data_IF_279044417261
#
_entry.id   IF_279044417261
#
_cell.length_a   1.000
_cell.length_b   1.000
_cell.length_c   1.000
_cell.angle_alpha   90.00
_cell.angle_beta   90.00
_cell.angle_gamma   90.00
#
_symmetry.space_group_name_H-M   'P 1'
#
loop_
_entity.id
_entity.type
_entity.pdbx_description
1 polymer ?
#
# COMPACT_ATOMS: atom_id res chain seq x y z
N UNK A 1 13.78 -6.80 3.17
CA UNK A 1 12.47 -6.96 3.68
C UNK A 1 11.67 -5.94 3.50
N UNK A 2 11.72 -4.71 2.32
CA UNK A 2 11.03 -3.78 2.71
C UNK A 2 9.73 -3.93 2.10
N UNK A 3 8.65 -4.03 2.73
CA UNK A 3 7.15 -3.38 2.61
C UNK A 3 6.03 -4.55 3.08
N UNK A 4 6.64 -5.05 4.23
CA UNK A 4 5.64 -5.76 5.05
C UNK A 4 5.05 -5.01 6.38
N UNK A 5 3.70 -3.94 6.34
CA UNK A 5 3.04 -3.42 7.26
C UNK A 5 1.74 -4.08 7.75
N UNK A 6 1.60 -4.34 9.03
CA UNK A 6 0.39 -5.18 10.01
C UNK A 6 -0.70 -4.07 9.34
N UNK A 7 -1.71 -4.73 8.64
CA UNK A 7 -2.94 -4.17 8.42
C UNK A 7 -3.96 -3.37 9.63
N UNK A 8 -3.38 -4.40 10.83
CA UNK A 8 -4.28 -3.71 11.54
C UNK A 8 -3.64 -2.11 12.37
N UNK A 9 -2.53 -2.28 12.45
CA UNK A 9 -2.08 -1.27 13.23
C UNK A 9 -1.97 -0.24 12.21
N UNK A 10 -1.96 -0.54 10.38
CA UNK A 10 -2.71 0.93 10.03
C UNK A 10 -4.05 1.43 9.76
N UNK A 11 -5.16 0.21 10.30
CA UNK A 11 -6.38 0.68 10.18
C UNK A 11 -6.84 1.27 11.43
N UNK A 12 -6.44 1.20 12.18
CA UNK A 12 -6.24 2.49 13.58
C UNK A 12 -6.10 3.53 13.13
N UNK A 13 -5.24 3.90 12.30
CA UNK A 13 -4.61 5.70 12.18
C UNK A 13 -5.69 6.65 11.30
N UNK A 14 -5.67 7.68 11.66
CA UNK A 14 -6.57 8.32 10.97
C UNK A 14 -6.02 7.88 9.61
N UNK A 15 -7.32 8.23 8.36
CA UNK A 15 -7.06 8.20 7.18
C UNK A 15 -5.92 9.37 6.22
N UNK A 16 -5.76 10.51 7.00
CA UNK A 16 -4.67 11.08 6.28
C UNK A 16 -3.20 10.43 6.71
N UNK A 17 -3.05 10.15 7.75
CA UNK A 17 -1.76 9.54 8.58
C UNK A 17 -1.64 8.07 8.24
N UNK A 18 -2.50 7.41 7.52
CA UNK A 18 -2.63 5.76 7.08
C UNK A 18 -1.92 6.43 5.70
N UNK A 19 -2.82 7.42 4.60
CA UNK A 19 -2.54 7.71 3.29
C UNK A 19 -0.81 8.07 3.58
N UNK A 20 -0.25 8.34 4.12
CA UNK A 20 1.31 9.04 4.30
C UNK A 20 2.09 7.86 4.52
N UNK A 21 1.77 7.01 5.27
CA UNK A 21 2.70 6.27 5.83
C UNK A 21 2.67 4.78 4.60
N UNK A 22 1.18 4.93 3.77
CA UNK A 22 1.21 3.98 2.39
C UNK A 22 1.97 4.78 1.28
N UNK A 23 1.80 5.66 1.27
CA UNK A 23 2.77 6.64 0.20
C UNK A 23 4.04 6.39 -0.05
N UNK A 24 4.94 6.72 1.41
CA UNK A 24 6.10 6.47 1.57
C UNK A 24 6.70 5.00 1.46
N UNK A 25 5.91 4.55 2.03
CA UNK A 25 6.34 2.80 2.06
C UNK A 25 6.29 2.39 0.46
N UNK A 26 5.46 2.73 -0.44
CA UNK A 26 5.26 2.35 -2.12
C UNK A 26 6.72 3.17 -2.61
N UNK A 27 6.86 4.37 -1.97
CA UNK A 27 8.13 5.17 -2.81
C UNK A 27 9.36 4.43 -2.75
N UNK A 28 9.66 3.70 -1.10
CA UNK A 28 10.78 3.30 -0.13
C UNK A 28 10.63 1.86 -1.12
N UNK A 29 9.60 0.94 -1.94
CA UNK A 29 9.67 -0.19 -2.54
C UNK A 29 10.29 0.37 -4.00
N UNK A 30 10.17 1.52 -4.32
CA UNK A 30 10.81 1.72 -6.14
C UNK A 30 9.97 2.38 -6.54
N UNK A 31 8.68 3.21 -6.19
CA UNK A 31 7.55 3.65 -7.20
C UNK A 31 8.20 5.26 -7.28
N UNK A 32 8.32 5.77 -8.47
CA UNK A 32 8.15 6.99 -8.97
C UNK A 32 7.71 8.22 -8.53
N UNK A 33 7.78 8.67 -7.43
CA UNK A 33 7.27 9.89 -6.68
C UNK A 33 6.66 10.86 -7.38
N UNK A 34 6.71 11.25 -8.99
CA UNK A 34 6.51 11.52 -9.51
C UNK A 34 4.48 10.95 -10.76
N UNK A 35 4.83 9.62 -10.24
CA UNK A 35 3.71 8.95 -10.62
C UNK A 35 2.93 7.64 -10.14
N UNK A 36 3.40 8.56 -8.55
CA UNK A 36 2.33 8.09 -7.80
C UNK A 36 0.99 9.30 -7.00
N UNK A 37 -0.07 8.66 -7.38
CA UNK A 37 -1.49 9.46 -8.08
C UNK A 37 -2.24 9.28 -6.30
N UNK A 38 -2.74 10.23 -5.95
CA UNK A 38 -3.98 9.93 -4.98
C UNK A 38 -4.73 8.68 -4.95
N UNK A 39 -5.30 8.29 -6.46
CA UNK A 39 -5.87 6.90 -6.75
C UNK A 39 -5.40 5.93 -6.18
N UNK A 40 -4.04 5.86 -6.63
CA UNK A 40 -3.17 4.09 -6.31
C UNK A 40 -3.02 4.36 -4.99
N UNK A 41 -3.15 5.05 -4.39
CA UNK A 41 -3.00 5.03 -2.84
C UNK A 41 -4.46 4.92 -2.23
N UNK A 42 -5.43 5.19 -2.31
CA UNK A 42 -6.94 4.88 -2.35
C UNK A 42 -7.01 3.28 -2.95
N UNK A 43 -6.47 3.02 -3.78
CA UNK A 43 -6.95 1.35 -3.88
C UNK A 43 -5.53 0.58 -3.13
N UNK A 44 -4.76 1.01 -2.58
CA UNK A 44 -3.88 -0.05 -1.66
C UNK A 44 -4.69 0.81 -0.14
N UNK A 45 -5.33 1.48 0.13
CA UNK A 45 -6.02 1.92 1.44
C UNK A 45 -7.28 0.90 1.66
N UNK A 46 -7.69 0.52 0.51
CA UNK A 46 -8.65 -0.24 0.50
C UNK A 46 -8.57 -1.87 0.38
N UNK A 47 -7.31 -2.11 0.99
CA UNK A 47 -6.72 -3.17 1.02
C UNK A 47 -7.06 -3.56 2.44
N UNK A 48 -6.68 -2.53 2.86
CA UNK A 48 -6.44 -2.51 4.68
C UNK A 48 -7.85 -2.25 5.35
N UNK A 49 -9.10 -1.42 4.34
CA UNK A 49 -10.12 -1.12 5.17
C UNK A 49 -11.05 -1.33 5.00
N UNK A 50 -11.21 -2.21 3.36
CA UNK A 50 -12.14 -2.75 2.52
C UNK A 50 -12.03 -3.82 2.38
N UNK A 51 -11.30 -5.07 3.07
CA UNK A 51 -10.88 -6.06 2.56
C UNK A 51 -12.17 -6.92 2.09
N UNK A 52 -12.23 -7.30 0.91
CA UNK A 52 -13.28 -8.59 0.13
C UNK A 52 -12.73 -9.27 -0.46
N UNK A 53 -11.91 -9.71 -0.33
CA UNK A 53 -10.53 -10.85 -0.89
C UNK A 53 -10.23 -10.42 -2.55
N UNK A 54 -9.89 -8.91 -2.30
CA UNK A 54 -9.21 -8.21 -3.33
C UNK A 54 -7.71 -8.84 -4.06
N UNK A 55 -7.60 -8.45 -5.45
CA UNK A 55 -6.13 -8.99 -6.02
C UNK A 55 -4.62 -8.21 -5.27
N UNK A 56 -4.01 -8.46 -6.16
CA UNK A 56 -2.61 -7.60 -5.97
C UNK A 56 -3.02 -6.12 -6.75
N UNK A 57 -2.26 -4.88 -6.20
CA UNK A 57 -2.87 -3.82 -7.20
C UNK A 57 -1.20 -3.72 -7.45
N UNK A 58 -1.16 -3.14 -8.98
CA UNK A 58 -0.28 -2.78 -9.45
C UNK A 58 -0.08 -1.29 -10.06
N UNK A 59 1.52 -0.54 -8.83
CA UNK A 59 1.74 0.68 -8.75
C UNK A 59 2.67 1.11 -10.22
N UNK A 60 2.92 2.15 -10.44
CA UNK A 60 4.04 2.71 -11.06
C UNK A 60 5.12 1.87 -10.16
N UNK A 61 6.68 2.41 -11.70
CA UNK A 61 7.66 1.78 -11.15
C UNK A 61 7.61 0.01 -11.17
N UNK A 62 6.87 -1.01 -11.60
CA UNK A 62 7.10 -2.37 -11.02
C UNK A 62 6.66 -2.57 -9.27
N UNK A 63 6.11 -1.52 -9.13
CA UNK A 63 5.57 -2.46 -7.42
C UNK A 63 4.24 -2.63 -7.68
N UNK A 64 4.30 -3.46 -6.47
CA UNK A 64 3.35 -4.60 -6.46
C UNK A 64 2.81 -4.22 -4.99
N UNK A 65 1.59 -4.05 -4.87
CA UNK A 65 0.95 -3.82 -3.14
C UNK A 65 -0.39 -5.03 -3.44
N UNK A 66 -0.07 -5.98 -2.33
CA UNK A 66 -1.37 -7.28 -1.79
C UNK A 66 -1.27 -7.19 -0.29
N UNK A 67 -2.13 -7.58 0.16
CA UNK A 67 -2.68 -8.28 1.72
C UNK A 67 -2.55 -9.69 1.40
N UNK A 68 -1.46 -10.16 2.51
CA UNK A 68 -1.18 -11.22 2.78
C UNK A 68 -1.09 -11.66 4.23
N UNK A 69 -2.05 -12.81 4.84
CA UNK A 69 -1.89 -12.79 6.15
C UNK A 69 -2.17 -12.02 7.75
N UNK A 70 -3.07 -11.06 6.65
CA UNK A 70 -2.91 -9.94 7.04
C UNK A 70 -2.06 -8.68 7.48
N UNK A 71 -1.16 -8.67 7.08
CA UNK A 71 0.22 -8.19 6.40
C UNK A 71 -0.10 -7.62 5.12
N UNK A 72 0.03 -6.08 5.11
CA UNK A 72 0.29 -5.47 3.77
C UNK A 72 1.52 -5.64 3.19
N UNK A 73 1.57 -6.56 2.12
CA UNK A 73 3.07 -6.27 1.67
C UNK A 73 3.37 -5.89 -0.06
N UNK A 74 4.35 -4.72 -0.09
CA UNK A 74 4.91 -4.18 -1.09
C UNK A 74 5.76 -4.57 -1.33
N UNK A 75 6.18 -5.33 -2.79
CA UNK A 75 7.71 -5.23 -3.41
C UNK A 75 7.73 -4.76 -4.90
N UNK A 76 9.02 -4.40 -5.05
CA UNK A 76 9.19 -4.36 -7.08
C UNK A 76 9.62 -5.40 -7.39
N UNK A 77 8.70 -6.08 -8.78
CA UNK A 77 9.15 -7.06 -9.88
C UNK A 77 10.59 -6.61 -10.47
#
# INVERSE_FOLDING_TARGET
>A
DTGQLECAKLYVLPPAVRRRVLRRAVIEAGAPAGSLFARHLEEVDRLITGWRGQRAINLPGRVEARRQGGRLVIRQS
#
